data_IF_559938159877
#
_entry.id   IF_559938159877
#
_cell.length_a   1.000
_cell.length_b   1.000
_cell.length_c   1.000
_cell.angle_alpha   90.00
_cell.angle_beta   90.00
_cell.angle_gamma   90.00
#
_symmetry.space_group_name_H-M   'P 1'
#
loop_
_entity.id
_entity.type
_entity.pdbx_description
1 polymer ?
#
# COMPACT_ATOMS: atom_id res chain seq x y z
N UNK A 1 -25.22 26.63 15.83
CA UNK A 1 -23.81 26.42 14.87
C UNK A 1 -22.66 25.98 15.95
N UNK A 2 -22.65 25.04 16.19
CA UNK A 2 -21.11 24.91 17.00
C UNK A 2 -19.89 23.99 16.46
N UNK A 3 -19.45 24.13 16.59
CA UNK A 3 -17.81 23.75 15.98
C UNK A 3 -17.37 22.47 17.06
N UNK A 4 -16.95 21.48 16.44
CA UNK A 4 -16.86 19.94 17.51
C UNK A 4 -15.10 20.36 16.97
N UNK A 5 -14.19 21.06 18.28
CA UNK A 5 -13.25 20.32 18.28
C UNK A 5 -13.05 18.89 19.02
N UNK A 6 -12.59 17.69 18.65
CA UNK A 6 -12.38 16.29 19.21
C UNK A 6 -11.26 16.08 19.69
N UNK A 7 -10.29 16.76 20.00
CA UNK A 7 -9.42 16.42 21.05
C UNK A 7 -9.35 16.95 22.12
N UNK A 8 -9.73 16.54 23.41
CA UNK A 8 -9.63 16.25 24.73
C UNK A 8 -10.54 15.21 25.24
N UNK A 9 -9.00 14.26 26.01
CA UNK A 9 -9.30 12.61 26.73
C UNK A 9 -10.29 13.03 27.67
N UNK A 10 -11.25 11.89 27.72
CA UNK A 10 -11.68 11.59 29.34
C UNK A 10 -11.68 10.07 29.14
N UNK A 11 -10.60 9.36 30.76
CA UNK A 11 -10.05 8.35 30.59
C UNK A 11 -11.54 7.54 30.68
N UNK A 12 -11.50 6.20 29.82
CA UNK A 12 -12.36 4.94 29.81
C UNK A 12 -11.61 3.84 30.28
N UNK A 13 -11.53 3.65 31.25
CA UNK A 13 -10.53 2.05 31.78
C UNK A 13 -11.35 0.48 31.30
N UNK A 14 -10.43 0.69 29.97
CA UNK A 14 -11.28 -0.60 28.91
C UNK A 14 -10.42 -2.20 29.63
N UNK A 15 -11.17 -3.21 29.88
CA UNK A 15 -10.42 -4.40 30.36
C UNK A 15 -9.47 -5.01 29.54
N UNK A 16 -8.58 -5.59 30.00
CA UNK A 16 -7.41 -6.31 29.32
C UNK A 16 -7.60 -6.69 28.01
N UNK A 17 -8.61 -6.74 27.03
CA UNK A 17 -8.68 -7.39 25.72
C UNK A 17 -7.79 -7.22 24.62
N UNK A 18 -6.69 -7.97 25.06
CA UNK A 18 -5.78 -8.63 23.52
C UNK A 18 -5.50 -6.98 22.66
N UNK A 19 -4.64 -6.44 23.08
CA UNK A 19 -4.42 -5.03 22.22
C UNK A 19 -3.43 -5.71 21.44
N UNK A 20 -4.07 -5.80 20.12
CA UNK A 20 -3.95 -5.96 18.57
C UNK A 20 -3.26 -4.89 18.31
N UNK A 21 -2.87 -3.83 18.74
CA UNK A 21 -2.16 -2.77 18.56
C UNK A 21 0.13 -3.22 19.24
N UNK A 22 0.04 -4.41 19.96
CA UNK A 22 1.25 -5.14 19.84
C UNK A 22 1.53 -5.98 18.49
N UNK A 23 1.11 -5.77 17.81
CA UNK A 23 1.41 -6.39 15.91
C UNK A 23 2.27 -5.12 15.40
N UNK A 24 3.29 -4.64 16.23
CA UNK A 24 4.14 -2.97 16.35
C UNK A 24 4.36 -3.66 14.42
N UNK A 25 4.98 -4.52 13.97
CA UNK A 25 5.20 -5.92 13.24
C UNK A 25 5.11 -4.85 11.66
N UNK A 26 3.93 -3.88 11.53
CA UNK A 26 3.43 -3.74 10.43
C UNK A 26 3.57 -2.26 10.65
N UNK A 27 4.43 -1.59 11.14
CA UNK A 27 4.22 0.01 11.07
C UNK A 27 5.68 0.58 10.86
N UNK A 28 6.74 0.06 10.78
CA UNK A 28 7.90 0.01 10.97
C UNK A 28 8.84 -0.29 9.83
N UNK A 29 8.10 -0.30 8.59
CA UNK A 29 9.23 -0.84 7.06
C UNK A 29 8.77 0.42 6.36
N UNK A 30 9.86 1.16 6.34
CA UNK A 30 9.56 2.23 4.94
C UNK A 30 10.09 1.40 3.70
N UNK A 31 10.35 0.27 3.62
CA UNK A 31 10.11 -1.10 3.24
C UNK A 31 10.45 -1.89 3.23
N UNK A 32 9.13 -2.81 3.25
CA UNK A 32 10.20 -4.59 4.05
C UNK A 32 11.20 -5.13 2.87
N UNK A 33 11.73 -6.14 3.85
CA UNK A 33 13.16 -6.63 3.13
C UNK A 33 12.97 -7.94 3.43
N UNK A 34 12.31 -9.01 2.42
CA UNK A 34 11.99 -10.40 2.55
C UNK A 34 13.35 -10.89 1.73
N UNK A 35 13.97 -12.11 3.00
CA UNK A 35 15.05 -12.59 2.48
C UNK A 35 14.59 -13.98 2.56
N UNK A 36 14.77 -14.32 1.12
CA UNK A 36 14.52 -15.64 0.70
C UNK A 36 15.93 -16.90 0.87
N UNK A 37 15.73 -18.09 1.51
CA UNK A 37 16.44 -19.34 1.76
C UNK A 37 16.55 -19.85 0.09
N UNK A 38 15.46 -20.09 -0.37
CA UNK A 38 15.21 -20.92 -1.34
C UNK A 38 15.99 -20.80 -2.72
N UNK A 39 16.51 -19.47 -3.36
CA UNK A 39 17.91 -19.20 -4.10
C UNK A 39 19.30 -19.03 -3.86
N UNK A 40 19.86 -20.07 -4.46
CA UNK A 40 21.32 -20.06 -4.51
C UNK A 40 22.03 -18.92 -4.79
N UNK A 41 21.19 -18.13 -5.44
CA UNK A 41 22.37 -16.97 -5.69
C UNK A 41 21.62 -15.61 -5.05
N UNK A 42 23.04 -15.15 -4.68
CA UNK A 42 22.97 -14.11 -3.02
C UNK A 42 21.87 -13.47 -3.14
N UNK A 43 20.76 -13.32 -2.31
CA UNK A 43 19.77 -12.46 -1.57
C UNK A 43 19.08 -11.31 -2.73
N UNK A 44 18.09 -12.37 -3.11
CA UNK A 44 16.71 -11.31 -3.76
C UNK A 44 16.26 -10.43 -2.71
N UNK A 45 16.42 -9.17 -3.12
CA UNK A 45 15.86 -8.37 -1.48
C UNK A 45 14.72 -7.85 -2.06
N UNK A 46 13.28 -8.45 -2.03
CA UNK A 46 12.02 -7.75 -1.66
C UNK A 46 11.93 -6.37 -1.41
N UNK A 47 11.66 -5.33 -1.62
CA UNK A 47 11.52 -3.95 -1.48
C UNK A 47 10.40 -3.68 -1.21
N UNK A 48 9.82 -3.86 -0.72
CA UNK A 48 8.23 -3.15 -0.52
C UNK A 48 8.16 -1.79 -0.57
N UNK A 49 7.31 -1.08 -1.30
CA UNK A 49 7.19 0.47 -1.49
C UNK A 49 5.98 1.19 -0.93
N UNK A 50 5.73 1.52 0.23
CA UNK A 50 4.41 2.02 0.46
C UNK A 50 4.26 3.84 0.22
N UNK A 51 2.95 4.01 -0.56
CA UNK A 51 3.16 5.16 -0.96
C UNK A 51 2.70 6.28 -0.09
N UNK A 52 2.62 6.10 1.60
CA UNK A 52 2.88 7.53 2.34
C UNK A 52 4.03 7.98 2.92
N UNK A 53 5.24 7.14 2.12
CA UNK A 53 6.69 7.11 2.83
C UNK A 53 7.70 7.44 1.94
N UNK A 54 7.11 7.19 0.41
CA UNK A 54 7.85 6.91 -0.59
C UNK A 54 8.42 8.45 -1.22
N UNK A 55 9.21 8.58 -1.30
CA UNK A 55 10.07 10.03 -2.47
C UNK A 55 9.21 9.60 -3.19
N UNK A 56 8.47 10.84 -3.87
CA UNK A 56 7.92 11.83 -5.25
C UNK A 56 8.73 11.83 -6.31
N UNK A 57 7.93 11.48 -7.04
CA UNK A 57 8.68 11.67 -8.69
C UNK A 57 9.48 10.28 -9.12
N UNK A 58 9.70 9.14 -8.08
CA UNK A 58 10.28 8.53 -8.45
C UNK A 58 10.10 6.93 -8.69
N UNK A 59 10.77 6.73 -9.91
CA UNK A 59 10.03 4.99 -10.09
C UNK A 59 10.17 3.71 -9.12
N UNK A 60 9.02 3.46 -8.39
CA UNK A 60 8.56 2.21 -7.87
C UNK A 60 7.93 1.43 -8.42
N UNK A 61 8.18 0.36 -7.41
CA UNK A 61 7.03 -0.93 -7.59
C UNK A 61 5.88 -0.71 -6.16
N UNK A 62 4.90 -0.87 -6.57
CA UNK A 62 3.44 -0.74 -5.25
C UNK A 62 2.83 -1.84 -5.61
N UNK A 63 2.19 -2.07 -4.69
CA UNK A 63 1.47 -3.22 -3.89
C UNK A 63 -0.20 -2.60 -3.78
N UNK A 64 -0.75 -2.53 -4.93
CA UNK A 64 -2.35 -1.35 -4.96
C UNK A 64 -3.39 -2.41 -4.92
N UNK A 65 -4.40 -2.06 -3.87
CA UNK A 65 -5.81 -2.56 -4.34
C UNK A 65 -6.53 -1.45 -4.94
N UNK A 66 -7.43 -1.59 -6.12
CA UNK A 66 -8.58 -1.03 -6.64
C UNK A 66 -9.51 -0.79 -5.90
N UNK A 67 -9.70 0.57 -5.22
CA UNK A 67 -11.47 0.21 -4.41
C UNK A 67 -12.44 0.98 -5.20
N UNK A 68 -12.36 1.94 -6.13
CA UNK A 68 -13.47 2.56 -6.92
C UNK A 68 -12.67 2.61 -8.26
N UNK A 69 -13.82 3.68 -9.35
CA UNK A 69 -13.13 4.20 -9.97
C UNK A 69 -14.08 5.94 -10.49
N UNK A 70 -13.23 6.55 -10.80
CA UNK A 70 -13.62 7.92 -10.88
C UNK A 70 -13.28 8.48 -12.18
N UNK A 71 -13.91 9.66 -12.55
CA UNK A 71 -13.76 10.49 -13.95
C UNK A 71 -12.22 10.77 -14.10
N UNK A 72 -11.11 10.75 -12.84
CA UNK A 72 -9.57 11.12 -13.17
C UNK A 72 -8.87 10.11 -13.02
N UNK A 73 -9.48 8.34 -12.93
CA UNK A 73 -8.72 7.57 -12.82
C UNK A 73 -9.81 6.42 -11.98
N UNK A 74 -8.63 5.98 -11.14
CA UNK A 74 -9.23 4.71 -10.05
C UNK A 74 -8.55 5.09 -8.97
N UNK A 75 -9.51 5.23 -7.45
CA UNK A 75 -8.82 4.97 -6.14
C UNK A 75 -8.13 3.72 -5.73
N UNK A 76 -6.73 4.50 -5.79
CA UNK A 76 -6.11 3.10 -5.09
C UNK A 76 -6.03 2.82 -3.30
N UNK A 77 -5.70 1.95 -3.07
CA UNK A 77 -4.94 1.72 -1.47
C UNK A 77 -4.11 0.63 -1.13
N UNK A 78 -2.95 1.39 -0.39
CA UNK A 78 -1.90 0.34 0.06
C UNK A 78 -2.17 -0.03 1.62
N UNK A 79 -1.58 -0.54 2.18
CA UNK A 79 -1.75 -0.51 3.73
C UNK A 79 -1.34 0.94 4.12
N UNK A 80 -0.65 2.03 3.50
CA UNK A 80 -0.09 2.99 4.33
C UNK A 80 -1.02 4.47 3.96
N UNK A 81 -1.85 4.09 2.90
CA UNK A 81 -3.09 5.53 3.03
C UNK A 81 -3.13 4.94 0.93
N UNK A 82 -4.17 5.66 1.15
CA UNK A 82 -5.04 6.25 -0.67
C UNK A 82 -4.09 6.92 -1.72
N UNK A 83 -4.34 6.70 -3.01
CA UNK A 83 -4.50 7.66 -3.86
C UNK A 83 -4.81 7.29 -4.63
N UNK A 84 -4.85 8.29 -5.95
CA UNK A 84 -5.37 8.46 -7.40
C UNK A 84 -4.85 7.67 -7.76
N UNK A 85 -4.94 7.02 -8.57
CA UNK A 85 -4.29 6.01 -9.80
C UNK A 85 -4.55 6.47 -11.31
N UNK A 86 -3.59 7.21 -11.85
CA UNK A 86 -3.50 7.32 -13.60
C UNK A 86 -3.05 6.67 -14.30
N UNK A 87 -3.68 5.94 -15.00
CA UNK A 87 -3.45 4.49 -16.45
C UNK A 87 -4.12 4.71 -17.27
N UNK A 88 -3.92 4.09 -18.39
CA UNK A 88 -4.51 4.09 -19.31
C UNK A 88 -5.48 2.73 -19.40
N UNK A 89 -4.74 1.81 -18.57
CA UNK A 89 -4.83 0.21 -18.75
C UNK A 89 -6.77 0.44 -17.92
N UNK A 90 -7.55 -0.68 -18.64
CA UNK A 90 -8.49 -0.88 -17.37
C UNK A 90 -8.46 -1.82 -16.30
N UNK A 91 -8.60 -1.02 -14.91
CA UNK A 91 -8.83 -1.79 -13.99
C UNK A 91 -9.98 -2.38 -12.91
N UNK A 92 -9.89 -3.85 -12.38
CA UNK A 92 -10.87 -4.09 -11.88
C UNK A 92 -11.26 -3.89 -10.35
N UNK A 93 -12.50 -3.30 -9.88
CA UNK A 93 -12.45 -3.21 -8.76
C UNK A 93 -12.13 -4.08 -7.82
N UNK A 94 -12.02 -3.93 -6.75
CA UNK A 94 -11.77 -5.17 -5.60
C UNK A 94 -10.45 -6.05 -5.44
N UNK A 95 -9.50 -5.69 -7.29
CA UNK A 95 -8.35 -6.73 -7.40
C UNK A 95 -7.19 -6.24 -7.13
N UNK A 96 -6.16 -6.20 -6.59
CA UNK A 96 -5.12 -5.99 -6.29
C UNK A 96 -3.73 -6.26 -7.45
N UNK A 97 -3.16 -5.40 -7.67
CA UNK A 97 -1.78 -5.00 -8.58
C UNK A 97 -1.01 -4.82 -8.23
N UNK A 98 0.41 -5.26 -8.79
CA UNK A 98 1.77 -4.98 -9.19
C UNK A 98 1.92 -3.46 -10.25
N UNK A 99 2.47 -2.59 -9.50
CA UNK A 99 1.95 -1.49 -9.73
C UNK A 99 3.69 -0.55 -9.94
N UNK A 100 4.14 -0.31 -11.21
CA UNK A 100 5.43 -0.08 -11.57
C UNK A 100 5.15 1.54 -11.64
N UNK A 101 5.14 2.84 -10.86
CA UNK A 101 5.02 4.13 -11.71
C UNK A 101 5.44 4.86 -10.50
N UNK A 102 5.23 6.29 -10.76
CA UNK A 102 5.71 7.60 -9.77
C UNK A 102 4.63 8.16 -9.21
N UNK A 103 4.82 8.52 -7.94
CA UNK A 103 4.39 9.32 -7.06
C UNK A 103 4.18 10.68 -7.11
N UNK A 104 3.57 11.41 -7.39
CA UNK A 104 2.92 12.94 -7.37
C UNK A 104 2.09 13.62 -6.51
N UNK A 105 2.26 14.39 -5.85
CA UNK A 105 1.29 15.20 -5.12
C UNK A 105 1.01 16.49 -5.65
N UNK A 106 -0.40 16.33 -6.08
CA UNK A 106 -0.56 17.94 -6.53
C UNK A 106 -2.09 18.17 -5.79
N UNK A 107 -3.15 18.22 -5.69
CA UNK A 107 -4.37 18.37 -4.53
C UNK A 107 -4.45 16.72 -3.80
N UNK A 108 -4.03 15.89 -4.31
CA UNK A 108 -4.06 14.45 -3.90
C UNK A 108 -2.86 13.53 -4.13
N UNK A 109 -2.62 12.54 -3.62
CA UNK A 109 -1.49 11.71 -3.77
C UNK A 109 -2.03 10.57 -5.03
N UNK A 110 -1.23 11.37 -6.11
CA UNK A 110 -1.36 10.78 -7.21
C UNK A 110 -0.23 9.52 -8.04
N UNK A 111 -0.66 8.69 -8.25
CA UNK A 111 0.25 7.84 -9.34
C UNK A 111 0.07 7.48 -10.28
N UNK A 112 1.03 7.89 -11.13
CA UNK A 112 1.28 7.53 -12.57
C UNK A 112 1.77 6.60 -13.08
N UNK A 113 1.25 5.44 -13.57
CA UNK A 113 1.70 4.22 -13.68
C UNK A 113 2.49 4.18 -14.95
N UNK A 114 3.49 3.82 -15.10
CA UNK A 114 4.19 2.87 -16.40
C UNK A 114 3.74 1.52 -16.66
N UNK A 115 3.54 0.53 -16.27
CA UNK A 115 3.55 -0.64 -16.07
C UNK A 115 2.45 -1.25 -14.74
N UNK A 116 1.15 -2.11 -14.77
CA UNK A 116 0.85 -3.12 -14.44
C UNK A 116 0.25 -4.36 -14.67
N UNK A 117 0.77 -5.29 -13.50
CA UNK A 117 0.36 -6.52 -13.78
C UNK A 117 -1.05 -6.79 -12.35
N UNK A 118 -1.48 -8.18 -12.84
CA UNK A 118 -2.34 -8.08 -11.73
C UNK A 118 -1.62 -9.51 -10.87
N UNK A 119 -1.94 -9.54 -9.79
CA UNK A 119 -1.27 -10.23 -8.94
C UNK A 119 -1.64 -11.88 -8.86
N UNK A 120 -1.02 -12.86 -9.42
CA UNK A 120 -1.79 -13.94 -9.48
C UNK A 120 -1.39 -14.90 -7.70
N UNK A 121 -1.83 -14.79 -6.58
CA UNK A 121 -1.79 -14.90 -5.93
C UNK A 121 -1.65 -16.87 -5.71
N UNK A 122 -2.10 -17.86 -6.87
CA UNK A 122 -1.80 -18.89 -7.82
C UNK A 122 -0.51 -18.93 -7.16
N UNK A 123 0.20 -18.55 -7.71
CA UNK A 123 1.63 -18.40 -8.81
C UNK A 123 2.46 -18.07 -7.48
N UNK A 124 2.01 -16.80 -6.95
CA UNK A 124 3.02 -16.29 -5.55
C UNK A 124 3.43 -17.60 -4.19
N UNK A 125 2.01 -17.95 -4.08
CA UNK A 125 2.04 -19.47 -3.30
C UNK A 125 3.13 -20.55 -3.32
N UNK A 126 2.64 -20.86 -5.04
CA UNK A 126 3.47 -22.09 -5.56
C UNK A 126 4.73 -21.76 -5.32
N UNK A 127 5.43 -20.03 -5.66
CA UNK A 127 6.63 -19.90 -5.44
C UNK A 127 7.02 -20.03 -4.50
N UNK A 128 6.61 -19.87 -2.86
CA UNK A 128 6.72 -19.55 -2.09
C UNK A 128 6.80 -21.28 -1.06
N UNK A 129 5.89 -21.95 -1.25
CA UNK A 129 6.07 -22.99 -1.11
C UNK A 129 7.05 -23.94 -1.91
#
# INVERSE_FOLDING_TARGET
MKKFDIFLNKNIEIPPSQDLTKDISLALESSSVLRSSKYANNKTKIKFNFLKFTQLYVLKLFFITVLSSTKDGYIGFDSSCRCLIKTKEKLIINKRYEMYGKIVKEKYLTLICEKIIEIDYKKLVYQLL
#
